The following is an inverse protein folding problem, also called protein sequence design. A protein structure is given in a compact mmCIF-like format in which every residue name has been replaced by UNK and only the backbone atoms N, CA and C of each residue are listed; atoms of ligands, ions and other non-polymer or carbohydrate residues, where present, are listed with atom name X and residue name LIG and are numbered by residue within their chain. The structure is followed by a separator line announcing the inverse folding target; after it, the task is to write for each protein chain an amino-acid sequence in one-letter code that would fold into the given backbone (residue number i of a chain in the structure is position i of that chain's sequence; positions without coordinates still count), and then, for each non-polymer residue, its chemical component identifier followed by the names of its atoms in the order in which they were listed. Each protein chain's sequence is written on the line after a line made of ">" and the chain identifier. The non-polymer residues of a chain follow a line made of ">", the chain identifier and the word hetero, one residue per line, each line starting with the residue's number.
data_IF_084728114436
#
_entry.id   IF_084728114436
#
_cell.length_a   1.000
_cell.length_b   1.000
_cell.length_c   1.000
_cell.angle_alpha   90.00
_cell.angle_beta   90.00
_cell.angle_gamma   90.00
#
_symmetry.space_group_name_H-M   'P 1'
#
loop_
_entity.id
_entity.type
_entity.pdbx_description
1 polymer ?
#
# COMPACT_ATOMS: atom_id res chain seq x y z
N UNK A 1 31.61 90.71 1.10
CA UNK A 1 31.09 89.03 -0.14
C UNK A 1 30.72 88.29 0.69
N UNK A 2 29.72 87.64 0.79
CA UNK A 2 28.79 87.05 1.03
C UNK A 2 28.94 85.59 0.39
N UNK A 3 29.36 84.68 1.37
CA UNK A 3 29.54 83.45 0.46
C UNK A 3 28.03 82.27 0.89
N UNK A 4 26.98 82.07 -0.06
CA UNK A 4 25.91 81.39 0.14
C UNK A 4 26.28 79.70 0.40
N UNK A 5 26.15 79.26 1.24
CA UNK A 5 26.43 77.37 1.27
C UNK A 5 25.46 77.32 1.04
N UNK A 6 24.86 76.25 -0.31
CA UNK A 6 24.22 75.47 -0.42
C UNK A 6 24.10 74.10 0.14
N UNK A 7 23.33 74.06 0.83
CA UNK A 7 22.90 72.50 1.28
C UNK A 7 21.92 71.91 1.11
N UNK A 8 22.33 70.54 -0.03
CA UNK A 8 21.85 69.46 -0.47
C UNK A 8 20.91 68.62 0.49
N UNK A 9 19.94 68.67 0.21
CA UNK A 9 18.80 67.23 1.37
C UNK A 9 19.23 66.17 0.16
N UNK A 10 19.53 65.07 0.49
CA UNK A 10 19.40 63.76 -0.37
C UNK A 10 18.10 63.03 0.05
N UNK A 11 17.12 62.73 -0.15
CA UNK A 11 16.43 62.28 0.19
C UNK A 11 17.05 60.96 0.07
N UNK A 12 17.09 59.89 0.85
CA UNK A 12 16.76 58.33 1.07
C UNK A 12 15.71 57.73 0.61
N UNK A 13 15.24 57.47 -0.09
CA UNK A 13 14.27 56.69 -0.31
C UNK A 13 14.14 54.80 0.34
N UNK A 14 13.84 54.79 1.58
CA UNK A 14 13.57 53.40 2.30
C UNK A 14 11.94 53.10 1.41
N UNK A 15 12.51 52.16 0.42
CA UNK A 15 11.43 50.82 -0.07
C UNK A 15 11.07 49.80 1.03
N UNK A 16 10.08 49.66 1.54
CA UNK A 16 9.37 48.78 2.71
C UNK A 16 8.89 47.55 1.23
N UNK A 17 10.25 46.36 1.25
CA UNK A 17 9.46 45.17 1.05
C UNK A 17 8.58 44.91 2.06
N UNK A 18 7.50 44.79 1.07
CA UNK A 18 6.19 43.75 1.71
C UNK A 18 6.85 42.15 1.61
N UNK A 19 7.44 41.48 3.06
CA UNK A 19 7.87 39.91 3.11
C UNK A 19 6.23 39.35 3.33
N UNK A 20 5.67 39.49 2.15
CA UNK A 20 4.23 38.66 2.20
C UNK A 20 4.86 36.88 2.76
N UNK A 21 4.53 36.68 4.31
CA UNK A 21 4.78 35.31 4.19
C UNK A 21 3.94 34.65 3.55
N UNK A 22 4.35 33.80 2.89
CA UNK A 22 3.23 32.63 1.97
C UNK A 22 3.27 31.96 3.06
N UNK A 23 1.80 31.76 4.13
CA UNK A 23 1.45 31.25 4.96
C UNK A 23 1.42 29.39 4.16
N UNK A 24 2.76 28.68 4.83
CA UNK A 24 2.46 27.63 3.97
C UNK A 24 0.59 26.65 4.28
N UNK A 25 -0.11 26.06 3.41
CA UNK A 25 -1.23 25.54 3.85
C UNK A 25 -1.01 24.74 5.22
N UNK A 26 -1.45 24.51 6.08
CA UNK A 26 -1.19 23.53 6.88
C UNK A 26 -1.40 22.11 6.28
N UNK A 27 -0.69 21.22 6.86
CA UNK A 27 -0.57 19.66 5.71
C UNK A 27 -2.16 19.31 6.47
N UNK A 28 -2.62 18.31 5.18
CA UNK A 28 -3.56 17.56 5.70
C UNK A 28 -3.53 16.68 6.77
N UNK A 29 -4.32 17.18 8.13
CA UNK A 29 -4.01 16.26 9.17
C UNK A 29 -5.01 15.08 9.23
N UNK A 30 -4.75 14.31 10.05
CA UNK A 30 -5.54 12.75 9.60
C UNK A 30 -7.07 13.06 9.63
N UNK A 31 -7.80 14.39 10.14
CA UNK A 31 -9.34 14.58 10.10
C UNK A 31 -9.41 14.84 8.68
N UNK A 32 -8.40 15.48 7.50
CA UNK A 32 -8.35 16.37 6.62
C UNK A 32 -8.18 15.04 5.53
N UNK A 33 -7.43 14.06 5.99
CA UNK A 33 -6.76 12.20 4.76
C UNK A 33 -7.81 11.59 5.18
N UNK A 34 -9.25 11.15 6.68
CA UNK A 34 -10.00 11.04 6.37
C UNK A 34 -11.55 11.09 5.28
N UNK A 35 -11.58 12.74 5.08
CA UNK A 35 -12.18 13.11 4.66
C UNK A 35 -12.33 13.23 3.31
N UNK A 36 -10.99 13.20 2.94
CA UNK A 36 -10.32 13.10 1.60
C UNK A 36 -10.59 11.40 1.15
N UNK A 37 -10.45 11.20 2.02
CA UNK A 37 -10.70 9.16 1.10
C UNK A 37 -11.85 8.97 1.30
N UNK A 38 -13.07 9.53 1.90
CA UNK A 38 -14.72 9.41 2.13
C UNK A 38 -14.99 10.04 0.98
N UNK A 39 -14.57 11.01 0.58
CA UNK A 39 -14.82 11.72 -0.47
C UNK A 39 -14.36 11.02 -2.20
N UNK A 40 -13.42 10.35 -1.77
CA UNK A 40 -12.98 9.71 -2.93
C UNK A 40 -13.57 8.34 -3.44
N UNK A 41 -14.07 7.86 -2.28
CA UNK A 41 -14.48 6.09 -2.14
C UNK A 41 -15.76 6.66 -2.67
N UNK A 42 -16.51 7.43 -2.17
CA UNK A 42 -18.06 7.82 -2.34
C UNK A 42 -18.24 8.44 -3.86
N UNK A 43 -17.32 9.11 -4.54
CA UNK A 43 -16.87 9.55 -5.75
C UNK A 43 -16.90 8.18 -6.79
N UNK A 44 -16.14 7.44 -6.68
CA UNK A 44 -16.11 6.17 -7.25
C UNK A 44 -17.35 4.98 -6.81
N UNK A 45 -18.18 5.34 -5.98
CA UNK A 45 -19.31 4.72 -5.66
C UNK A 45 -20.38 5.03 -6.18
N UNK A 46 -20.08 6.25 -6.94
CA UNK A 46 -21.21 7.16 -7.60
C UNK A 46 -20.99 7.37 -8.98
N UNK A 47 -19.83 6.52 -9.43
CA UNK A 47 -18.73 6.44 -10.97
C UNK A 47 -19.15 8.07 -11.29
N UNK A 48 -18.82 9.03 -10.30
CA UNK A 48 -18.39 10.50 -10.54
C UNK A 48 -16.97 11.15 -10.17
N UNK A 49 -16.47 11.47 -11.29
CA UNK A 49 -15.25 12.00 -11.20
C UNK A 49 -14.79 13.04 -10.65
N UNK A 50 -16.45 14.04 -11.00
CA UNK A 50 -16.32 15.41 -10.29
C UNK A 50 -16.51 15.48 -8.86
N UNK A 51 -16.88 14.54 -8.68
CA UNK A 51 -17.27 14.42 -6.71
C UNK A 51 -16.14 14.41 -6.01
N UNK A 52 -14.93 13.62 -6.60
CA UNK A 52 -13.34 13.76 -6.20
C UNK A 52 -12.96 15.03 -6.13
N UNK A 53 -12.35 15.51 -4.92
CA UNK A 53 -11.16 17.02 -4.97
C UNK A 53 -9.78 16.19 -5.74
N UNK A 54 -10.19 16.14 -7.07
CA UNK A 54 -8.74 15.24 -7.62
C UNK A 54 -7.65 16.27 -8.00
N UNK A 55 -6.66 16.64 -7.98
CA UNK A 55 -5.26 17.20 -8.64
C UNK A 55 -5.42 17.25 -9.97
N UNK A 56 -5.15 18.48 -10.57
CA UNK A 56 -4.91 18.18 -12.48
C UNK A 56 -3.76 17.77 -12.08
N UNK A 57 -3.59 16.07 -13.31
CA UNK A 57 -2.97 15.77 -13.71
C UNK A 57 -2.77 14.44 -12.54
N UNK A 58 -4.42 13.80 -11.15
CA UNK A 58 -4.03 12.91 -10.64
C UNK A 58 -3.75 11.46 -12.01
N UNK A 59 -3.28 10.85 -10.87
CA UNK A 59 -3.21 9.12 -11.28
C UNK A 59 -4.00 7.96 -10.37
N UNK A 60 -3.59 7.11 -11.93
CA UNK A 60 -4.50 5.78 -10.99
C UNK A 60 -3.70 4.39 -11.51
N UNK A 61 -3.66 3.72 -10.80
CA UNK A 61 -3.42 2.17 -11.03
C UNK A 61 -4.33 1.21 -10.04
N UNK A 62 -4.54 0.04 -10.73
CA UNK A 62 -4.88 -1.47 -10.74
C UNK A 62 -3.90 -2.08 -10.48
N UNK A 63 -3.79 -2.93 -9.46
CA UNK A 63 -2.71 -4.09 -9.48
C UNK A 63 -1.62 -3.66 -10.46
N UNK A 64 -1.07 -2.46 -9.83
CA UNK A 64 -0.02 -1.89 -10.47
C UNK A 64 0.29 -1.29 -12.00
N UNK A 65 -0.86 -1.50 -12.95
CA UNK A 65 -1.59 -1.29 -13.92
C UNK A 65 -1.99 0.33 -14.09
N UNK A 66 -1.20 1.00 -14.81
CA UNK A 66 -1.66 2.75 -15.01
C UNK A 66 -3.22 2.12 -15.65
N UNK A 67 -4.70 2.53 -14.95
CA UNK A 67 -6.03 3.45 -15.34
C UNK A 67 -6.00 4.36 -15.82
N UNK A 68 -6.71 4.46 -16.36
CA UNK A 68 -7.55 5.91 -17.05
C UNK A 68 -8.36 6.48 -16.11
N UNK A 69 -8.49 7.94 -15.47
CA UNK A 69 -9.72 8.37 -14.23
C UNK A 69 -11.05 7.78 -15.02
N UNK A 70 -11.76 7.40 -14.49
CA UNK A 70 -13.13 7.13 -14.96
C UNK A 70 -13.17 5.94 -15.10
N UNK A 71 -12.20 5.06 -15.30
CA UNK A 71 -12.31 3.39 -15.93
C UNK A 71 -12.10 2.10 -14.74
N UNK A 72 -11.87 1.19 -15.25
CA UNK A 72 -11.72 0.10 -13.87
C UNK A 72 -12.59 0.32 -13.03
N UNK A 73 -12.38 0.16 -11.25
CA UNK A 73 -12.81 0.54 -10.37
C UNK A 73 -14.07 1.68 -10.23
N UNK A 74 -14.24 3.08 -10.97
CA UNK A 74 -14.38 3.87 -11.47
C UNK A 74 -16.18 3.15 -12.04
N UNK A 75 -15.68 2.25 -12.54
CA UNK A 75 -17.12 1.95 -13.96
C UNK A 75 -17.97 0.20 -12.96
N UNK A 76 -16.98 -0.74 -12.19
CA UNK A 76 -17.25 -1.65 -11.65
C UNK A 76 -17.84 -1.70 -10.23
N UNK A 77 -17.23 -0.32 -9.39
CA UNK A 77 -17.48 -0.73 -7.57
C UNK A 77 -19.06 -0.32 -7.61
N UNK A 78 -19.96 -0.93 -6.98
CA UNK A 78 -21.22 -0.89 -6.89
C UNK A 78 -21.54 -0.56 -5.20
N UNK A 79 -20.28 -1.14 -4.05
CA UNK A 79 -20.96 -1.44 -2.65
C UNK A 79 -19.42 -1.00 -1.87
N UNK A 80 -20.09 -1.26 -0.76
CA UNK A 80 -18.70 -1.31 0.05
C UNK A 80 -19.45 -2.58 1.01
N UNK A 81 -18.69 -3.85 1.16
CA UNK A 81 -18.91 -4.48 1.93
C UNK A 81 -19.08 -4.27 3.64
N UNK A 82 -19.14 -5.77 4.10
CA UNK A 82 -19.33 -5.78 5.60
C UNK A 82 -17.81 -5.59 6.52
N UNK A 83 -17.12 -5.41 5.79
CA UNK A 83 -15.56 -5.16 6.71
C UNK A 83 -15.19 -3.83 5.67
N UNK A 84 -14.57 -3.36 6.52
CA UNK A 84 -14.01 -1.50 6.40
C UNK A 84 -12.94 -1.30 7.38
N UNK A 85 -11.45 -0.75 7.03
CA UNK A 85 -10.62 -0.25 7.68
C UNK A 85 -10.28 1.12 7.18
N UNK A 86 -9.92 1.70 7.89
CA UNK A 86 -9.00 2.95 7.42
C UNK A 86 -7.98 3.53 8.10
N UNK A 87 -6.90 3.75 7.55
CA UNK A 87 -5.84 4.52 7.76
C UNK A 87 -4.89 5.59 7.38
N UNK A 88 -4.55 6.35 8.14
CA UNK A 88 -3.93 7.75 7.98
C UNK A 88 -2.75 7.92 8.36
N UNK A 89 -1.61 8.81 7.56
CA UNK A 89 0.05 9.40 7.78
C UNK A 89 -0.26 10.70 7.14
N UNK A 90 -0.44 11.35 8.56
CA UNK A 90 -0.57 12.91 8.23
C UNK A 90 0.87 12.95 7.67
N UNK A 91 1.94 12.28 8.28
CA UNK A 91 3.56 12.88 8.03
C UNK A 91 3.33 12.57 6.35
N UNK A 92 3.14 11.94 5.61
CA UNK A 92 3.27 11.12 4.29
C UNK A 92 2.70 11.76 3.15
N UNK A 93 0.75 11.93 3.76
CA UNK A 93 -0.18 12.77 3.46
C UNK A 93 -1.13 12.02 2.66
N UNK A 94 -0.73 10.20 3.13
CA UNK A 94 -1.28 9.18 2.40
C UNK A 94 -3.07 9.09 3.77
N UNK A 95 -3.44 8.58 3.07
CA UNK A 95 -4.58 8.14 3.25
C UNK A 95 -4.97 6.18 2.78
N UNK A 96 -5.79 5.46 3.28
CA UNK A 96 -6.31 4.09 2.93
C UNK A 96 -7.29 3.29 3.40
N UNK A 97 -7.54 3.13 2.61
CA UNK A 97 -8.61 1.70 2.77
C UNK A 97 -8.14 0.49 3.01
N UNK A 98 -8.53 -0.42 3.62
CA UNK A 98 -8.43 -1.96 3.47
C UNK A 98 -9.86 -2.77 4.04
N UNK A 99 -10.62 -3.17 3.18
CA UNK A 99 -11.94 -4.11 2.89
C UNK A 99 -12.40 -4.80 1.92
N UNK A 100 -13.59 -5.31 1.32
CA UNK A 100 -14.35 -5.54 0.56
C UNK A 100 -14.86 -4.48 -0.01
N UNK A 101 -15.41 -4.67 -1.34
CA UNK A 101 -16.00 -3.74 -2.34
C UNK A 101 -17.23 -4.75 -3.10
N UNK A 102 -18.07 -4.52 -3.35
CA UNK A 102 -19.12 -4.91 -4.33
C UNK A 102 -18.52 -4.59 -5.81
N UNK A 103 -18.78 -5.25 -7.01
CA UNK A 103 -18.70 -5.47 -8.31
C UNK A 103 -19.84 -5.95 -8.58
N UNK A 104 -20.82 -5.28 -8.76
CA UNK A 104 -22.13 -6.21 -8.66
C UNK A 104 -22.77 -6.98 -8.13
N UNK A 105 -22.69 -8.30 -8.68
CA UNK A 105 -22.90 -9.29 -7.96
C UNK A 105 -21.86 -10.38 -7.15
N UNK A 106 -20.45 -9.68 -7.63
CA UNK A 106 -19.47 -10.29 -6.83
C UNK A 106 -18.56 -9.06 -5.77
N UNK A 107 -17.69 -9.79 -5.10
CA UNK A 107 -17.09 -8.91 -4.43
C UNK A 107 -15.43 -8.84 -4.36
N UNK A 108 -14.62 -8.32 -4.34
CA UNK A 108 -13.39 -7.93 -4.58
C UNK A 108 -12.76 -7.41 -2.99
N UNK A 109 -11.38 -7.98 -2.51
CA UNK A 109 -11.11 -7.74 -1.19
C UNK A 109 -10.21 -6.39 -1.85
N UNK A 110 -10.30 -5.78 -1.14
CA UNK A 110 -8.80 -4.35 -1.82
C UNK A 110 -8.38 -3.82 -0.70
N UNK A 111 -7.19 -3.15 -1.05
CA UNK A 111 -6.12 -1.92 -0.40
C UNK A 111 -6.52 -1.09 -1.50
N UNK A 112 -7.01 0.24 -1.27
CA UNK A 112 -6.88 1.22 -1.83
C UNK A 112 -6.04 2.15 -0.85
N UNK A 113 -5.15 2.75 -1.87
CA UNK A 113 -3.77 4.34 -0.90
C UNK A 113 -4.32 5.57 -1.50
N UNK A 114 -4.77 6.68 -1.07
CA UNK A 114 -4.53 7.76 -1.66
C UNK A 114 -3.63 8.39 -1.50
N UNK A 115 -3.09 9.66 -2.31
CA UNK A 115 -1.75 10.90 -1.13
C UNK A 115 -2.48 11.79 -2.17
N UNK A 116 -2.60 13.16 -0.69
CA UNK A 116 -3.02 13.95 -0.73
C UNK A 116 -1.87 15.27 -0.64
N UNK A 117 -2.09 16.10 -1.78
CA UNK A 117 -1.20 17.19 -2.00
C UNK A 117 -2.11 18.39 -1.76
N UNK A 118 -1.54 19.42 -1.37
CA UNK A 118 -3.05 20.81 -1.40
C UNK A 118 -4.05 20.64 -1.40
N UNK A 119 -4.51 19.68 -0.67
CA UNK A 119 -6.05 19.26 0.09
C UNK A 119 -6.81 18.94 -1.15
N UNK A 120 -5.88 18.13 -2.49
CA UNK A 120 -6.01 17.70 -3.38
C UNK A 120 -5.43 15.99 -3.49
N UNK A 121 -6.53 15.01 -4.25
CA UNK A 121 -6.15 13.87 -4.55
C UNK A 121 -4.96 13.69 -5.85
N UNK A 122 -3.88 13.07 -5.31
CA UNK A 122 -2.88 13.35 -6.56
C UNK A 122 -2.68 12.21 -7.25
N UNK A 123 -2.86 11.25 -6.53
CA UNK A 123 -3.08 9.56 -6.32
C UNK A 123 -3.73 8.47 -5.69
N UNK A 124 -3.89 8.19 -6.70
CA UNK A 124 -5.05 6.72 -6.06
C UNK A 124 -4.79 5.40 -6.26
N UNK A 125 -4.06 4.06 -5.72
CA UNK A 125 -3.40 3.15 -5.61
C UNK A 125 -4.50 1.92 -5.67
N UNK A 126 -5.02 0.87 -6.60
CA UNK A 126 -5.84 0.00 -6.13
C UNK A 126 -5.49 -1.47 -6.44
N UNK A 127 -5.44 -1.97 -4.99
CA UNK A 127 -4.81 -3.88 -5.41
C UNK A 127 -6.35 -4.69 -5.03
N UNK A 128 -7.02 -4.97 -5.92
CA UNK A 128 -7.75 -5.94 -5.74
C UNK A 128 -7.74 -7.23 -5.97
N UNK A 129 -7.93 -8.17 -4.93
CA UNK A 129 -8.37 -9.80 -5.25
C UNK A 129 -9.87 -9.90 -5.61
N UNK A 130 -9.87 -10.64 -6.43
CA UNK A 130 -11.22 -11.32 -7.18
C UNK A 130 -11.76 -12.55 -6.66
N UNK A 131 -12.60 -13.49 -7.07
CA UNK A 131 -12.99 -14.70 -6.44
C UNK A 131 -12.13 -15.50 -8.46
N UNK A 132 -12.19 -14.75 -9.48
CA UNK A 132 -11.52 -15.80 -10.37
C UNK A 132 -10.28 -15.46 -11.03
N UNK A 133 -9.79 -14.26 -10.21
CA UNK A 133 -7.99 -14.06 -10.17
C UNK A 133 -7.61 -15.20 -10.16
N UNK A 134 -6.37 -15.27 -11.49
CA UNK A 134 -5.17 -15.98 -11.32
C UNK A 134 -4.22 -15.98 -10.03
N UNK A 135 -4.19 -17.10 -10.14
CA UNK A 135 -3.08 -17.38 -8.45
C UNK A 135 -1.82 -18.22 -8.92
N UNK A 136 -1.53 -18.85 -7.27
CA UNK A 136 -0.10 -19.32 -7.40
C UNK A 136 0.17 -19.84 -9.03
N UNK A 137 -0.75 -20.92 -9.06
CA UNK A 137 -0.37 -21.60 -10.31
C UNK A 137 -0.73 -21.83 -11.16
N UNK A 138 -1.15 -20.25 -11.87
CA UNK A 138 -1.34 -19.84 -13.12
C UNK A 138 -3.12 -19.27 -13.42
N UNK A 139 -3.12 -19.21 -13.82
CA UNK A 139 -5.09 -18.73 -14.13
C UNK A 139 -5.84 -19.79 -13.61
N UNK A 140 -7.36 -19.57 -13.54
CA UNK A 140 -8.11 -20.69 -13.43
C UNK A 140 -8.13 -21.08 -14.46
N UNK A 141 -8.16 -22.69 -13.65
CA UNK A 141 -8.46 -24.19 -14.84
C UNK A 141 -10.23 -24.38 -14.57
N UNK A 142 -11.01 -24.56 -15.98
CA UNK A 142 -12.28 -25.20 -15.54
C UNK A 142 -11.75 -26.59 -15.25
N UNK A 143 -13.41 -26.54 -13.96
CA UNK A 143 -13.49 -27.92 -13.00
C UNK A 143 -12.36 -27.96 -12.33
N UNK A 144 -11.33 -27.51 -11.93
CA UNK A 144 -10.32 -26.64 -10.85
C UNK A 144 -11.21 -26.01 -10.25
N UNK A 145 -10.61 -25.91 -8.60
CA UNK A 145 -10.20 -25.21 -7.75
C UNK A 145 -10.41 -23.85 -8.11
N UNK A 146 -10.77 -22.49 -7.42
CA UNK A 146 -10.26 -21.30 -7.49
C UNK A 146 -8.91 -21.43 -7.64
N UNK A 147 -8.01 -20.56 -8.33
CA UNK A 147 -6.77 -20.74 -8.82
C UNK A 147 -5.92 -20.00 -7.34
N UNK A 148 -6.10 -18.22 -7.14
CA UNK A 148 -6.26 -17.84 -5.78
C UNK A 148 -7.38 -18.17 -4.88
N UNK A 149 -6.28 -17.67 -3.70
CA UNK A 149 -6.86 -17.43 -2.06
C UNK A 149 -8.12 -16.41 -2.41
N UNK A 150 -9.32 -16.75 -2.00
CA UNK A 150 -10.48 -15.71 -1.87
C UNK A 150 -11.56 -16.10 -1.06
N UNK A 151 -11.38 -15.20 0.30
CA UNK A 151 -12.81 -15.45 1.15
C UNK A 151 -13.21 -13.87 1.79
N UNK A 152 -13.85 -13.62 1.45
CA UNK A 152 -14.29 -12.61 2.16
C UNK A 152 -15.19 -12.97 3.57
N UNK A 153 -16.02 -14.14 3.23
CA UNK A 153 -16.41 -14.13 4.87
C UNK A 153 -15.62 -14.68 6.13
N UNK A 154 -14.43 -15.28 5.71
CA UNK A 154 -13.43 -15.78 6.50
C UNK A 154 -13.04 -14.10 6.77
N UNK A 155 -12.23 -12.78 6.16
CA UNK A 155 -12.04 -11.57 6.56
C UNK A 155 -13.09 -10.80 7.43
N UNK A 156 -14.55 -10.56 7.05
CA UNK A 156 -15.76 -10.03 7.80
C UNK A 156 -15.56 -10.75 9.36
N UNK A 157 -15.12 -12.00 9.28
CA UNK A 157 -15.29 -12.72 10.79
C UNK A 157 -13.91 -12.59 11.65
N UNK A 158 -12.82 -12.49 10.86
CA UNK A 158 -12.03 -12.29 11.49
C UNK A 158 -11.20 -10.79 11.06
N UNK A 159 -11.37 -9.59 10.88
CA UNK A 159 -10.76 -8.43 10.35
C UNK A 159 -9.91 -8.02 11.37
N UNK A 160 -8.87 -7.32 10.71
CA UNK A 160 -8.10 -6.66 10.89
C UNK A 160 -8.22 -6.20 12.23
N UNK A 161 -7.26 -5.65 13.47
CA UNK A 161 -7.72 -5.11 14.45
C UNK A 161 -7.77 -3.33 13.98
N UNK A 162 -8.75 -2.74 15.04
CA UNK A 162 -9.13 -1.53 14.60
C UNK A 162 -9.18 -1.02 16.33
N UNK A 163 -8.05 -0.30 16.20
CA UNK A 163 -7.19 0.41 17.45
C UNK A 163 -6.13 1.54 17.21
N UNK A 164 -6.86 2.03 18.62
CA UNK A 164 -5.46 3.29 18.54
C UNK A 164 -4.64 3.17 20.10
N UNK A 165 -3.50 3.01 19.52
CA UNK A 165 -2.49 2.36 20.43
C UNK A 165 -2.13 3.76 21.58
N UNK A 166 -2.03 3.17 22.77
CA UNK A 166 -1.55 4.73 23.94
C UNK A 166 -0.68 5.12 22.97
N UNK A 167 -0.18 6.32 23.07
CA UNK A 167 0.85 7.12 23.05
C UNK A 167 2.59 6.62 23.22
N UNK A 168 2.30 6.46 24.60
CA UNK A 168 3.34 5.81 25.72
C UNK A 168 3.47 4.33 25.19
N UNK A 169 3.34 3.66 24.48
CA UNK A 169 3.51 1.98 23.41
C UNK A 169 3.51 2.34 22.17
N UNK A 170 3.51 3.45 21.57
CA UNK A 170 3.69 3.60 20.06
C UNK A 170 5.24 3.40 19.80
N UNK A 171 5.48 2.85 18.85
CA UNK A 171 7.02 3.14 18.18
C UNK A 171 6.94 4.32 17.18
N UNK A 172 8.05 4.82 17.02
CA UNK A 172 8.60 5.40 15.93
C UNK A 172 8.55 5.36 14.43
N UNK A 173 8.31 5.75 13.30
CA UNK A 173 7.97 5.62 12.45
C UNK A 173 8.91 4.94 11.74
N UNK A 174 10.35 5.05 12.27
CA UNK A 174 11.09 4.45 11.52
C UNK A 174 11.72 3.01 11.77
N UNK A 175 11.31 3.04 13.63
CA UNK A 175 11.39 1.21 13.81
C UNK A 175 10.34 0.78 13.36
N UNK A 176 9.03 1.38 13.05
CA UNK A 176 7.33 0.88 12.60
C UNK A 176 8.02 0.28 10.90
N UNK A 177 8.90 1.23 10.15
CA UNK A 177 9.32 0.73 8.91
C UNK A 177 10.56 -0.55 8.92
N UNK A 178 11.49 -0.43 10.19
CA UNK A 178 12.33 -1.58 10.05
C UNK A 178 11.80 -2.82 10.25
N UNK A 179 10.88 -3.12 10.80
CA UNK A 179 10.05 -4.01 11.57
C UNK A 179 9.11 -4.79 9.80
N UNK A 180 8.54 -3.95 9.23
CA UNK A 180 8.09 -4.28 7.88
C UNK A 180 9.12 -5.31 6.89
N UNK A 181 10.35 -4.21 6.94
CA UNK A 181 11.67 -4.38 6.15
C UNK A 181 12.21 -5.91 6.60
N UNK A 182 12.22 -5.98 7.89
CA UNK A 182 12.92 -6.79 8.48
C UNK A 182 12.22 -8.50 8.28
N UNK A 183 10.80 -8.52 7.99
CA UNK A 183 9.97 -9.79 7.11
C UNK A 183 10.45 -9.85 5.56
N UNK A 184 9.96 -8.98 5.23
CA UNK A 184 10.63 -8.54 3.35
C UNK A 184 12.39 -9.39 3.13
N UNK A 185 13.02 -9.08 3.94
CA UNK A 185 14.24 -9.66 4.39
C UNK A 185 13.98 -11.01 4.59
N UNK A 186 13.28 -11.20 5.40
CA UNK A 186 12.98 -12.97 6.05
C UNK A 186 12.86 -13.49 4.67
N UNK A 187 11.88 -13.17 3.90
CA UNK A 187 11.23 -13.81 2.80
C UNK A 187 12.24 -13.92 1.81
N UNK A 188 13.36 -12.86 1.72
CA UNK A 188 14.17 -12.96 0.57
C UNK A 188 15.46 -13.30 1.01
N UNK A 189 15.56 -13.39 1.96
CA UNK A 189 16.71 -14.74 2.36
C UNK A 189 16.06 -16.11 2.51
N UNK A 190 14.94 -16.32 2.64
CA UNK A 190 14.23 -17.48 3.39
C UNK A 190 14.87 -17.83 4.59
N UNK A 191 14.89 -17.38 5.63
CA UNK A 191 15.09 -17.59 7.16
C UNK A 191 14.20 -16.59 7.69
N UNK A 192 12.95 -17.39 8.34
CA UNK A 192 12.12 -16.74 9.14
C UNK A 192 12.34 -16.13 10.25
N UNK A 193 13.85 -16.58 10.77
CA UNK A 193 14.12 -15.59 12.01
C UNK A 193 15.09 -14.35 11.67
N UNK A 194 14.88 -13.66 10.67
CA UNK A 194 15.24 -11.92 10.64
C UNK A 194 13.97 -11.75 10.67
N UNK A 195 12.63 -11.47 10.87
CA UNK A 195 11.25 -11.03 10.37
C UNK A 195 11.24 -10.99 12.68
N UNK A 196 11.24 -9.46 12.39
CA UNK A 196 10.90 -9.13 13.73
C UNK A 196 9.00 -9.19 13.88
N UNK A 197 9.01 -10.53 14.65
CA UNK A 197 7.59 -11.28 14.91
C UNK A 197 7.58 -11.84 16.15
N UNK A 198 6.00 -11.73 16.58
CA UNK A 198 5.69 -12.15 17.42
C UNK A 198 5.55 -14.07 17.24
N UNK A 199 5.84 -15.40 18.63
CA UNK A 199 5.68 -16.61 18.13
C UNK A 199 4.43 -16.43 17.71
N UNK A 200 3.67 -17.22 16.78
CA UNK A 200 2.74 -17.16 16.10
C UNK A 200 1.54 -16.41 15.67
N UNK A 201 2.62 -15.25 15.09
CA UNK A 201 1.90 -14.23 14.32
C UNK A 201 1.09 -14.73 13.28
N UNK A 202 0.07 -14.46 12.77
CA UNK A 202 -0.78 -15.04 11.26
C UNK A 202 -0.58 -13.71 10.20
N UNK A 203 -1.17 -14.71 9.31
CA UNK A 203 -1.05 -13.91 7.81
C UNK A 203 -2.62 -14.56 7.01
N UNK A 204 -3.22 -13.57 7.06
CA UNK A 204 -4.42 -13.45 6.00
C UNK A 204 -4.25 -13.28 4.26
N UNK A 205 -4.51 -13.64 3.20
CA UNK A 205 -4.31 -13.73 2.26
C UNK A 205 -5.30 -13.59 1.41
N UNK A 206 -5.48 -12.23 0.78
CA UNK A 206 -7.15 -12.05 -0.15
C UNK A 206 -8.15 -12.61 1.00
N UNK A 207 -8.67 -12.85 2.18
CA UNK A 207 -9.54 -12.83 3.12
C UNK A 207 -9.33 -14.72 3.50
N UNK A 208 -7.97 -15.54 3.36
CA UNK A 208 -7.72 -16.74 3.45
C UNK A 208 -6.24 -16.74 4.65
N UNK A 209 -6.62 -17.57 5.64
CA UNK A 209 -5.16 -17.66 6.45
C UNK A 209 -4.55 -18.47 5.47
N UNK A 210 -3.09 -18.20 6.14
CA UNK A 210 -2.31 -18.79 5.27
C UNK A 210 -1.68 -20.06 6.06
N UNK A 211 -2.24 -21.43 5.79
CA UNK A 211 -1.97 -21.99 6.50
C UNK A 211 -0.29 -22.58 6.99
N UNK A 212 -0.13 -22.90 7.78
CA UNK A 212 1.54 -23.33 8.23
C UNK A 212 1.60 -24.88 6.81
N UNK A 213 3.14 -24.37 6.20
CA UNK A 213 3.52 -25.15 4.96
C UNK A 213 2.68 -24.93 3.08
N UNK A 214 1.94 -24.29 3.29
CA UNK A 214 1.46 -23.33 2.39
C UNK A 214 2.61 -22.84 1.55
N UNK A 215 3.55 -22.70 1.77
CA UNK A 215 4.78 -22.37 0.88
C UNK A 215 5.64 -23.68 0.92
N UNK A 216 5.48 -24.55 1.25
CA UNK A 216 6.26 -26.17 0.75
C UNK A 216 5.41 -26.52 -0.93
N UNK A 217 6.90 -26.69 -1.11
CA UNK A 217 6.16 -27.47 -2.57
C UNK A 217 5.20 -28.63 -2.16
N UNK A 218 4.95 -29.53 -3.01
CA UNK A 218 3.68 -30.81 -2.41
C UNK A 218 4.58 -31.97 -2.52
N UNK A 219 6.20 -31.75 -2.14
CA UNK A 219 6.56 -32.43 -1.99
C UNK A 219 6.55 -33.23 -0.97
N UNK A 220 5.45 -34.45 -0.91
CA UNK A 220 4.92 -35.17 0.26
C UNK A 220 6.25 -35.66 1.33
N UNK A 221 6.88 -35.28 1.89
CA UNK A 221 7.84 -35.69 3.09
C UNK A 221 8.54 -34.50 4.25
N UNK A 222 8.28 -33.45 4.03
CA UNK A 222 8.17 -32.67 5.32
C UNK A 222 6.90 -32.67 6.18
N UNK A 223 6.91 -32.66 7.57
CA UNK A 223 6.04 -32.66 8.27
C UNK A 223 5.72 -31.17 8.14
N UNK A 224 4.44 -30.87 8.03
CA UNK A 224 3.79 -29.32 7.93
C UNK A 224 3.84 -28.72 9.31
N UNK A 225 4.50 -27.63 9.19
CA UNK A 225 4.92 -26.79 10.49
C UNK A 225 3.94 -26.79 11.22
N UNK A 226 4.00 -26.88 12.63
CA UNK A 226 2.72 -26.86 13.87
C UNK A 226 2.57 -26.06 14.15
N UNK A 227 2.82 -24.50 13.59
CA UNK A 227 2.64 -23.47 13.76
C UNK A 227 2.18 -22.34 13.08
N UNK A 228 1.32 -21.90 13.45
CA UNK A 228 0.42 -20.88 12.40
C UNK A 228 1.58 -19.56 12.14
N UNK A 229 2.63 -19.75 12.25
CA UNK A 229 3.51 -18.21 12.25
C UNK A 229 3.48 -18.02 11.14
N UNK A 230 3.66 -16.65 10.78
CA UNK A 230 3.36 -15.92 9.74
C UNK A 230 4.95 -15.77 8.60
N UNK A 231 6.01 -16.51 9.26
CA UNK A 231 7.16 -16.88 8.28
C UNK A 231 7.16 -18.50 8.39
N UNK A 232 6.21 -19.59 8.18
CA UNK A 232 6.50 -20.57 8.85
C UNK A 232 6.58 -21.02 7.00
N UNK A 233 7.60 -22.01 6.96
CA UNK A 233 7.80 -22.47 5.37
C UNK A 233 8.77 -21.29 4.78
N UNK A 234 8.92 -19.87 5.18
CA UNK A 234 9.90 -19.24 4.01
C UNK A 234 11.49 -20.12 3.49
N UNK A 235 11.72 -20.97 4.20
CA UNK A 235 12.69 -21.69 4.15
C UNK A 235 12.85 -22.29 2.62
N UNK A 236 11.37 -22.43 2.30
CA UNK A 236 11.22 -23.24 0.62
C UNK A 236 9.89 -22.28 -0.21
N UNK A 237 10.01 -20.77 0.61
CA UNK A 237 8.91 -20.24 -0.09
C UNK A 237 9.60 -19.92 -2.03
N UNK A 238 8.55 -20.20 -2.86
CA UNK A 238 9.10 -20.07 -4.21
C UNK A 238 9.35 -18.82 -4.93
N UNK A 239 9.65 -17.96 -4.23
CA UNK A 239 9.91 -16.04 -4.22
C UNK A 239 11.69 -16.35 -4.21
N UNK A 240 12.54 -15.26 -5.25
CA UNK A 240 13.60 -15.01 -5.19
C UNK A 240 14.07 -14.14 -4.60
N UNK A 241 13.61 -13.25 -4.99
CA UNK A 241 13.04 -11.44 -4.73
C UNK A 241 12.13 -11.17 -4.53
N UNK A 242 11.95 -10.04 -2.78
CA UNK A 242 10.90 -9.14 -2.34
C UNK A 242 11.48 -7.97 -3.05
N UNK A 243 11.25 -7.72 -4.03
CA UNK A 243 11.91 -6.17 -4.93
C UNK A 243 10.69 -4.94 -5.35
N UNK A 244 10.90 -3.69 -5.70
CA UNK A 244 9.90 -2.84 -5.50
C UNK A 244 9.51 -2.34 -4.29
N UNK A 245 10.49 -2.45 -3.04
CA UNK A 245 9.47 -2.39 -1.59
C UNK A 245 9.34 -0.80 -1.31
N UNK A 246 8.08 -0.23 -0.82
CA UNK A 246 7.89 0.39 -1.01
C UNK A 246 6.85 0.39 0.53
N UNK A 247 6.97 1.37 1.42
CA UNK A 247 6.20 2.22 2.65
C UNK A 247 5.45 3.35 2.57
N UNK A 248 4.47 2.95 1.63
CA UNK A 248 3.99 4.71 1.53
C UNK A 248 3.33 5.30 2.34
N UNK A 249 2.68 4.37 3.89
CA UNK A 249 2.07 4.76 4.22
C UNK A 249 1.98 4.00 5.98
N UNK A 250 2.38 5.00 7.36
CA UNK A 250 2.42 4.35 8.39
C UNK A 250 1.65 4.94 9.13
N UNK A 251 0.35 4.60 10.04
CA UNK A 251 -0.22 4.97 10.62
C UNK A 251 0.31 4.42 12.33
N UNK A 252 0.66 5.81 12.94
CA UNK A 252 1.33 5.75 14.25
C UNK A 252 0.10 5.81 14.96
N UNK A 253 -0.68 5.88 15.20
CA UNK A 253 -1.90 5.79 16.12
C UNK A 253 -2.49 4.09 16.54
N UNK A 254 -2.15 3.57 14.89
CA UNK A 254 -2.80 2.38 14.77
C UNK A 254 -1.88 1.18 15.28
N UNK A 255 -0.47 1.66 15.25
CA UNK A 255 0.68 1.15 14.85
C UNK A 255 0.31 0.09 13.69
N UNK A 256 0.16 0.00 12.66
CA UNK A 256 -0.31 -0.17 11.04
C UNK A 256 0.67 0.31 9.61
N UNK A 257 0.77 -0.65 9.15
CA UNK A 257 1.97 -0.08 8.00
C UNK A 257 1.29 -0.86 6.76
N UNK A 258 1.52 0.02 5.47
CA UNK A 258 1.29 -0.39 4.60
C UNK A 258 2.49 -0.85 3.56
N UNK A 259 2.91 -1.89 3.83
CA UNK A 259 3.31 -2.58 2.88
C UNK A 259 3.41 -2.68 1.52
N UNK A 260 4.07 -2.27 -0.14
CA UNK A 260 3.86 -2.53 -1.27
C UNK A 260 4.79 -3.10 -2.15
N UNK A 261 4.80 -3.95 -2.39
CA UNK A 261 5.92 -4.87 -3.34
C UNK A 261 5.67 -5.89 -4.49
N UNK A 262 6.33 -6.21 -5.07
CA UNK A 262 6.57 -7.25 -5.98
C UNK A 262 7.25 -8.76 -5.57
N UNK A 263 6.75 -9.59 -5.33
CA UNK A 263 7.36 -11.28 -5.56
C UNK A 263 8.02 -11.49 -6.90
N UNK A 264 9.19 -11.76 -7.07
CA UNK A 264 9.84 -12.18 -8.16
C UNK A 264 10.28 -13.90 -8.04
N UNK A 265 9.25 -14.91 -8.62
CA UNK A 265 9.91 -16.10 -8.30
C UNK A 265 10.52 -16.82 -9.08
N UNK A 266 10.93 -18.21 -8.50
CA UNK A 266 11.95 -18.94 -9.27
C UNK A 266 11.79 -19.19 -10.73
N UNK A 267 12.63 -19.63 -11.80
CA UNK A 267 12.32 -19.62 -13.43
C UNK A 267 11.42 -20.92 -13.19
N UNK A 268 10.97 -21.16 -14.07
CA UNK A 268 10.26 -22.38 -14.43
C UNK A 268 8.63 -21.75 -13.60
N UNK A 269 8.42 -20.81 -12.50
CA UNK A 269 7.03 -21.17 -11.89
C UNK A 269 5.77 -20.28 -13.03
N UNK A 270 4.87 -21.02 -12.64
CA UNK A 270 3.60 -20.94 -13.19
C UNK A 270 3.22 -19.12 -13.62
N UNK A 271 3.28 -18.70 -11.70
CA UNK A 271 3.51 -17.10 -12.19
C UNK A 271 4.69 -16.73 -11.66
N UNK A 272 5.35 -15.87 -12.83
CA UNK A 272 6.81 -15.69 -12.41
C UNK A 272 6.98 -14.52 -11.52
N UNK A 273 5.63 -13.74 -11.28
CA UNK A 273 5.74 -12.55 -9.94
C UNK A 273 4.18 -12.32 -9.52
N UNK A 274 4.20 -11.33 -8.48
CA UNK A 274 2.45 -11.60 -8.16
C UNK A 274 3.12 -9.71 -7.53
N UNK A 275 2.36 -8.89 -7.49
CA UNK A 275 1.80 -7.77 -6.72
C UNK A 275 1.18 -7.67 -5.57
N UNK A 276 1.48 -6.95 -4.56
CA UNK A 276 1.02 -7.30 -3.31
C UNK A 276 0.79 -6.00 -3.02
N UNK A 277 -0.04 -5.73 -1.87
CA UNK A 277 -0.18 -4.40 -0.66
C UNK A 277 -0.37 -5.56 0.37
N UNK A 278 0.50 -5.33 1.89
CA UNK A 278 0.22 -6.13 3.42
C UNK A 278 0.56 -4.96 3.98
N UNK A 279 -0.95 -5.41 5.26
CA UNK A 279 -0.86 -4.62 6.51
C UNK A 279 -0.14 -5.36 7.09
N UNK A 280 0.69 -4.55 7.86
CA UNK A 280 1.45 -5.14 9.17
C UNK A 280 0.82 -4.48 10.40
N UNK A 281 0.26 -5.37 10.98
CA UNK A 281 0.04 -4.84 12.25
C UNK A 281 1.11 -4.98 13.69
N UNK A 282 1.81 -4.00 14.23
CA UNK A 282 2.94 -4.27 14.92
C UNK A 282 2.36 -3.94 16.71
N UNK A 283 2.79 -4.96 17.40
CA UNK A 283 2.46 -4.59 18.49
C UNK A 283 4.15 -4.99 19.63
N UNK A 284 3.89 -4.55 20.85
CA UNK A 284 5.40 -4.53 21.25
C UNK A 284 6.81 -4.58 20.55
N UNK A 285 7.42 -4.22 19.49
CA UNK A 285 8.02 -4.10 18.43
C UNK A 285 8.05 -5.81 17.72
N UNK A 286 6.78 -6.05 17.56
CA UNK A 286 6.91 -6.95 16.54
C UNK A 286 5.72 -7.33 16.00
N UNK A 287 5.87 -8.01 14.43
CA UNK A 287 4.54 -8.18 13.90
C UNK A 287 3.58 -8.64 14.51
N UNK A 288 2.04 -8.84 14.65
CA UNK A 288 1.44 -9.54 15.36
C UNK A 288 0.72 -10.47 14.27
N UNK A 289 0.43 -9.81 13.45
CA UNK A 289 -0.52 -9.75 12.26
C UNK A 289 0.10 -9.49 10.83
N UNK A 290 -0.42 -10.23 9.77
CA UNK A 290 -0.40 -9.30 8.49
C UNK A 290 -1.74 -9.66 7.57
N UNK A 291 -2.17 -8.48 7.13
CA UNK A 291 -3.17 -8.93 6.05
C UNK A 291 -2.89 -8.32 4.59
N UNK A 292 -3.59 -9.12 3.67
CA UNK A 292 -2.99 -8.81 1.88
C UNK A 292 -4.02 -8.76 1.06
N UNK A 293 -4.41 -8.21 0.37
CA UNK A 293 -4.44 -7.83 -1.10
C UNK A 293 -3.78 -8.42 -2.08
N UNK A 294 -3.61 -9.21 -2.88
CA UNK A 294 -2.76 -10.12 -3.85
C UNK A 294 -3.04 -10.43 -5.24
N UNK A 295 -2.44 -9.64 -6.07
CA UNK A 295 -2.70 -10.20 -7.67
C UNK A 295 -1.73 -10.81 -8.27
N UNK A 296 -2.34 -11.88 -8.88
CA UNK A 296 -1.08 -12.48 -9.83
C UNK A 296 -1.41 -12.30 -10.89
N UNK A 297 -0.22 -11.56 -11.69
CA UNK A 297 -0.30 -11.38 -13.17
C UNK A 297 -0.70 -12.15 -14.05
N UNK A 298 -0.89 -11.72 -15.03
CA UNK A 298 -0.01 -13.02 -16.23
C UNK A 298 1.41 -12.16 -16.68
N UNK A 299 2.29 -13.26 -17.01
CA UNK A 299 3.08 -13.41 -17.62
C UNK A 299 3.33 -11.77 -18.56
N UNK A 300 2.36 -12.16 -19.48
CA UNK A 300 2.41 -10.78 -20.50
C UNK A 300 2.14 -9.69 -19.96
N UNK A 301 1.54 -9.22 -18.65
CA UNK A 301 1.14 -7.73 -18.31
C UNK A 301 2.55 -7.51 -17.33
N UNK A 302 2.83 -6.22 -18.38
CA UNK A 302 4.05 -4.85 -18.07
C UNK A 302 3.44 -4.58 -16.32
N UNK A 303 4.41 -5.11 -15.29
CA UNK A 303 3.79 -4.48 -13.77
C UNK A 303 5.78 -4.62 -13.39
N UNK A 304 5.42 -3.38 -12.28
CA UNK A 304 4.45 -2.66 -11.69
C UNK A 304 4.88 -1.34 -12.56
N UNK A 305 3.48 -0.16 -12.49
CA UNK A 305 3.49 0.79 -13.09
C UNK A 305 3.41 1.92 -12.26
N UNK A 306 4.11 1.65 -11.22
CA UNK A 306 3.66 2.62 -10.12
C UNK A 306 3.83 3.75 -10.45
N UNK A 307 3.76 5.12 -9.64
CA UNK A 307 4.24 6.30 -10.36
C UNK A 307 5.33 6.52 -9.67
N UNK A 308 6.17 7.28 -10.55
CA UNK A 308 7.97 7.18 -10.22
C UNK A 308 8.42 8.26 -9.57
N UNK A 309 7.45 8.99 -8.81
CA UNK A 309 8.04 10.03 -7.56
C UNK A 309 7.85 9.35 -6.57
N UNK A 310 7.19 8.14 -5.90
CA UNK A 310 7.26 7.73 -4.55
C UNK A 310 8.82 7.51 -3.72
N UNK A 311 9.84 8.18 -4.51
CA UNK A 311 10.97 8.67 -3.70
C UNK A 311 11.87 7.29 -3.36
N UNK A 312 11.08 5.99 -3.26
CA UNK A 312 11.77 4.73 -2.47
C UNK A 312 11.93 3.58 -3.56
N UNK A 313 12.54 4.43 -5.02
CA UNK A 313 13.07 3.47 -5.73
C UNK A 313 14.47 3.50 -6.31
N UNK A 314 15.33 3.11 -5.29
CA UNK A 314 16.63 2.74 -6.58
C UNK A 314 15.97 1.60 -6.84
N UNK A 315 16.29 1.47 -8.10
CA UNK A 315 16.52 1.00 -9.11
C UNK A 315 17.75 0.51 -8.88
N UNK A 316 18.56 -0.94 -8.48
CA UNK A 316 19.49 -1.30 -7.93
C UNK A 316 20.92 -0.45 -9.28
N UNK A 317 21.73 -0.09 -9.12
CA UNK A 317 22.47 1.20 -9.71
C UNK A 317 22.95 -0.09 -11.07
N UNK A 318 22.77 -0.15 -12.60
CA UNK A 318 22.73 -1.13 -13.11
C UNK A 318 21.79 -1.54 -14.09
N UNK A 319 20.79 -1.71 -13.65
CA UNK A 319 19.15 -2.07 -14.14
C UNK A 319 18.86 -0.79 -15.15
N UNK A 320 19.22 -0.95 -16.30
CA UNK A 320 18.37 0.25 -16.95
C UNK A 320 17.61 -0.51 -18.21
N UNK A 321 15.71 0.19 -17.68
CA UNK A 321 14.87 -0.37 -18.36
C UNK A 321 15.22 -0.74 -19.90
N UNK A 322 15.23 -2.00 -20.45
CA UNK A 322 15.17 -1.82 -21.73
C UNK A 322 13.46 -0.93 -22.02
N UNK A 323 13.99 -0.27 -23.27
CA UNK A 323 12.96 0.38 -23.81
C UNK A 323 11.98 -0.42 -24.94
N UNK A 324 11.24 -0.83 -25.01
CA UNK A 324 10.67 -1.52 -26.29
C UNK A 324 9.76 -0.64 -26.50
#
# INVERSE_FOLDING_TARGET
>A
MRRLVRCAFVFSAVTFACVTNAFAQPPCDRSCLRTMLDQYLNAVLKHDLSAAPLLVGFRQTENAVNVRPGNGVWKTVTGFGGMQRRYFDAISGHAAYYGIVQEGADSAIVTVRIRVANERIAEAEWYLARPNDPGLNGPRQPGRPPANLFNPDYLIANPPPERVVPTAQRLPREALAAIVNSYFDAITSHDGSVALRHPGCGRVENGSPTPPGRFLPPLATAAAPTTNDCVAGLQNFNASMVVARRIPLIDEEAQAVLGMAVFIRRPGSPTPRNVFSEWFFIDSGMIRTIYTAMFYPPPELAVPNWPPYDGNWPLPAGIVPERR
#
